data_IF_908793063993
#
_entry.id   IF_908793063993
#
_cell.length_a   1.000
_cell.length_b   1.000
_cell.length_c   1.000
_cell.angle_alpha   90.00
_cell.angle_beta   90.00
_cell.angle_gamma   90.00
#
_symmetry.space_group_name_H-M   'P 1'
#
loop_
_entity.id
_entity.type
_entity.pdbx_description
1 polymer ?
#
# COMPACT_ATOMS: atom_id res chain seq x y z
N UNK A 1 22.94 -0.99 15.76
CA UNK A 1 24.37 -0.55 14.39
C UNK A 1 25.48 -1.96 14.83
N UNK A 2 24.92 -3.39 14.44
CA UNK A 2 25.69 -4.17 14.39
C UNK A 2 26.70 -3.98 12.97
N UNK A 3 27.01 -3.13 12.50
CA UNK A 3 27.75 -2.92 11.43
C UNK A 3 28.86 -1.81 11.50
N UNK A 4 29.65 -1.25 11.50
CA UNK A 4 30.02 0.03 11.29
C UNK A 4 30.24 0.48 10.11
N UNK A 5 30.49 1.48 10.13
CA UNK A 5 30.47 2.94 9.04
C UNK A 5 31.57 1.93 8.05
N UNK A 6 30.98 1.56 7.27
CA UNK A 6 32.34 0.84 5.62
C UNK A 6 32.24 2.36 5.03
N UNK A 7 33.64 1.41 4.13
CA UNK A 7 34.03 2.77 3.24
C UNK A 7 33.07 3.55 2.43
N UNK A 8 31.92 2.66 1.47
CA UNK A 8 31.04 3.23 1.15
C UNK A 8 30.11 3.90 2.04
N UNK A 9 29.66 3.66 3.06
CA UNK A 9 28.51 4.27 3.76
C UNK A 9 29.54 5.40 4.40
N UNK A 10 30.91 5.40 4.56
CA UNK A 10 31.80 6.80 4.85
C UNK A 10 31.72 7.78 3.81
N UNK A 11 31.89 7.53 2.83
CA UNK A 11 32.26 8.29 1.51
C UNK A 11 30.41 8.96 1.38
N UNK A 12 29.61 8.28 1.15
CA UNK A 12 27.93 9.19 1.18
C UNK A 12 27.60 9.64 2.03
N UNK A 13 28.26 9.52 3.47
CA UNK A 13 28.11 10.26 5.01
C UNK A 13 29.31 11.96 4.49
N UNK A 14 29.99 12.00 3.86
CA UNK A 14 31.32 12.57 3.44
C UNK A 14 30.56 13.52 3.12
N UNK A 15 29.72 12.87 1.30
CA UNK A 15 29.64 13.88 0.41
C UNK A 15 28.37 14.50 0.94
N UNK A 16 27.52 13.40 2.22
CA UNK A 16 26.25 14.43 2.43
C UNK A 16 26.21 15.72 3.44
N UNK A 17 27.74 15.30 4.23
CA UNK A 17 27.93 16.79 4.85
C UNK A 17 28.85 17.84 4.18
N UNK A 18 30.07 17.38 3.82
CA UNK A 18 30.87 18.20 3.16
C UNK A 18 30.98 18.61 2.24
N UNK A 19 30.20 17.88 0.97
CA UNK A 19 30.52 18.12 -0.19
C UNK A 19 31.02 17.39 -1.21
N UNK A 20 32.61 17.14 -0.50
CA UNK A 20 33.75 16.49 -0.97
C UNK A 20 33.63 15.43 -0.01
N UNK A 21 34.14 14.24 -0.61
CA UNK A 21 34.59 13.39 0.56
C UNK A 21 36.39 13.06 0.28
N UNK A 22 36.68 12.73 1.51
CA UNK A 22 37.68 12.30 1.66
C UNK A 22 38.83 11.62 0.79
N UNK A 23 39.95 11.72 0.28
CA UNK A 23 40.80 10.72 -0.17
C UNK A 23 40.87 9.46 0.11
N UNK A 24 40.85 8.10 -0.32
CA UNK A 24 40.75 6.89 0.50
C UNK A 24 42.21 6.99 1.75
N UNK A 25 43.45 7.70 1.48
CA UNK A 25 44.34 8.17 1.82
C UNK A 25 44.32 8.56 3.34
N UNK A 26 43.18 9.40 2.88
CA UNK A 26 42.72 10.55 4.35
C UNK A 26 42.09 9.56 5.00
N UNK A 27 41.35 9.15 4.49
CA UNK A 27 40.26 8.20 5.50
C UNK A 27 40.82 7.29 6.12
N UNK A 28 41.89 6.76 5.60
CA UNK A 28 42.73 5.26 5.98
C UNK A 28 43.59 6.14 7.18
N UNK A 29 44.25 7.18 6.81
CA UNK A 29 44.76 7.68 7.82
C UNK A 29 43.90 8.58 8.96
N UNK A 30 42.80 8.56 9.14
CA UNK A 30 42.10 9.00 10.31
C UNK A 30 41.25 7.68 11.12
N UNK A 31 41.18 6.65 10.19
CA UNK A 31 41.24 5.43 10.92
C UNK A 31 42.43 4.88 11.65
N UNK A 32 43.44 5.19 11.27
CA UNK A 32 44.45 5.08 11.83
C UNK A 32 44.50 5.46 12.99
N UNK A 33 44.29 6.69 13.45
CA UNK A 33 44.16 7.55 14.60
C UNK A 33 43.53 6.98 15.68
N UNK A 34 42.31 6.40 14.98
CA UNK A 34 41.38 5.52 15.51
C UNK A 34 41.87 4.49 16.58
N UNK A 35 42.46 3.54 15.00
CA UNK A 35 42.81 2.36 16.25
C UNK A 35 44.17 2.60 17.04
N UNK A 36 44.92 3.67 17.21
CA UNK A 36 45.90 3.83 18.31
C UNK A 36 45.44 4.39 19.18
N UNK A 37 43.89 4.71 19.70
CA UNK A 37 43.66 5.33 20.36
C UNK A 37 42.55 4.60 21.23
N UNK A 38 41.70 3.67 20.60
CA UNK A 38 40.77 2.97 20.71
C UNK A 38 40.29 1.80 20.08
N UNK A 39 40.85 0.52 20.91
CA UNK A 39 40.85 -1.23 20.71
C UNK A 39 39.89 -1.34 19.69
N UNK A 40 38.74 -1.02 19.75
CA UNK A 40 37.40 -1.18 19.14
C UNK A 40 36.92 -0.15 18.39
N UNK A 41 37.81 0.68 18.00
CA UNK A 41 37.17 2.16 17.46
C UNK A 41 37.07 1.82 16.09
N UNK A 42 37.42 0.48 15.25
CA UNK A 42 37.58 0.22 13.58
C UNK A 42 37.46 -1.11 13.63
N UNK A 43 36.26 -1.44 13.44
CA UNK A 43 36.08 -3.46 12.37
C UNK A 43 36.04 -3.66 11.38
N UNK A 44 36.70 -4.55 10.93
CA UNK A 44 36.32 -5.11 9.61
C UNK A 44 36.71 -3.60 8.41
N UNK A 45 37.93 -3.20 8.69
CA UNK A 45 37.79 -1.68 7.74
C UNK A 45 37.04 -0.77 8.21
N UNK A 46 35.96 -0.75 8.90
CA UNK A 46 35.00 -0.01 8.76
C UNK A 46 34.84 0.62 10.28
N UNK A 47 34.46 2.08 10.42
CA UNK A 47 34.51 2.81 11.67
C UNK A 47 33.49 2.12 12.45
N UNK A 48 33.72 1.95 13.94
CA UNK A 48 32.24 1.50 14.52
C UNK A 48 31.57 3.22 15.13
N UNK A 49 30.62 2.43 15.61
CA UNK A 49 30.07 3.76 16.76
C UNK A 49 30.79 4.30 17.76
N UNK A 50 31.46 3.18 18.13
CA UNK A 50 32.38 3.85 19.48
C UNK A 50 33.60 5.05 19.27
N UNK A 51 34.25 4.30 17.36
CA UNK A 51 34.97 5.02 16.88
C UNK A 51 34.54 6.43 16.44
N UNK A 52 33.40 6.64 15.71
CA UNK A 52 32.79 7.70 15.16
C UNK A 52 32.68 8.76 16.56
N UNK A 53 31.88 8.35 17.78
CA UNK A 53 31.94 9.33 18.89
C UNK A 53 33.18 9.87 19.43
N UNK A 54 34.27 9.04 18.97
CA UNK A 54 35.57 9.01 19.24
C UNK A 54 36.05 9.97 18.60
N UNK A 55 35.88 10.30 17.66
CA UNK A 55 36.65 11.12 15.95
C UNK A 55 35.46 12.81 16.92
N UNK A 56 34.53 12.88 16.94
CA UNK A 56 33.54 13.74 17.13
C UNK A 56 34.23 14.65 18.74
N UNK A 57 34.16 13.57 19.52
CA UNK A 57 35.32 13.91 20.78
C UNK A 57 36.38 14.79 20.59
N UNK A 58 37.26 14.13 19.54
CA UNK A 58 38.48 14.60 19.51
C UNK A 58 38.47 15.98 18.59
N UNK A 59 37.44 16.16 17.81
CA UNK A 59 37.42 17.39 17.02
C UNK A 59 37.22 18.65 17.86
N UNK A 60 35.91 18.36 18.75
CA UNK A 60 35.42 19.55 19.82
C UNK A 60 36.80 19.38 20.82
N UNK A 61 37.71 18.77 21.12
CA UNK A 61 39.28 18.85 22.16
C UNK A 61 40.25 19.35 21.36
N UNK A 62 40.30 19.58 20.47
CA UNK A 62 41.09 20.41 19.39
C UNK A 62 40.38 21.84 18.61
N UNK A 63 39.50 22.16 19.64
CA UNK A 63 39.01 23.36 18.87
C UNK A 63 38.19 23.50 17.77
N UNK A 64 37.49 22.35 17.28
CA UNK A 64 37.41 21.94 15.44
C UNK A 64 35.49 21.62 15.90
N UNK A 65 35.10 22.09 16.68
CA UNK A 65 33.55 21.75 16.87
C UNK A 65 32.22 22.22 15.79
N UNK A 66 32.68 23.37 15.04
CA UNK A 66 32.24 23.36 13.65
C UNK A 66 31.85 22.17 12.72
N UNK A 67 32.87 21.11 12.80
CA UNK A 67 32.94 19.94 11.62
C UNK A 67 31.85 19.16 12.43
N UNK A 68 31.79 19.02 14.01
CA UNK A 68 30.40 18.50 14.34
C UNK A 68 29.00 18.84 14.19
N UNK A 69 29.21 20.44 14.69
CA UNK A 69 27.75 20.47 13.90
C UNK A 69 27.75 21.27 12.81
N UNK A 70 28.31 20.93 11.92
CA UNK A 70 27.56 21.09 10.40
C UNK A 70 27.11 19.52 10.09
N UNK A 71 27.68 18.56 10.87
CA UNK A 71 27.16 17.13 10.52
C UNK A 71 25.69 17.49 11.52
N UNK A 72 25.66 17.63 12.60
CA UNK A 72 24.55 17.45 13.32
C UNK A 72 23.28 18.38 12.33
N UNK A 73 23.70 19.77 11.62
CA UNK A 73 23.10 20.03 11.24
C UNK A 73 22.30 19.84 9.79
N UNK A 74 23.18 19.24 8.89
CA UNK A 74 22.71 18.62 8.15
C UNK A 74 22.23 17.23 8.05
N UNK A 75 21.73 16.64 9.38
CA UNK A 75 21.06 15.75 9.68
C UNK A 75 19.59 16.09 10.55
N UNK A 76 19.46 17.76 10.51
CA UNK A 76 18.23 18.68 10.64
C UNK A 76 18.92 19.01 12.01
N UNK A 77 19.56 18.78 12.73
CA UNK A 77 19.50 19.44 14.25
C UNK A 77 19.61 20.96 14.14
N UNK A 78 19.03 21.18 15.31
CA UNK A 78 19.00 22.68 15.42
C UNK A 78 20.26 23.39 17.15
N UNK A 79 20.20 24.12 17.36
CA UNK A 79 21.11 24.74 18.71
C UNK A 79 20.93 23.89 19.53
N UNK A 80 20.07 23.27 20.25
CA UNK A 80 19.38 22.82 21.28
C UNK A 80 19.42 21.26 20.97
N UNK A 81 20.51 20.63 19.99
CA UNK A 81 20.15 19.39 19.62
C UNK A 81 18.94 18.71 19.51
N UNK A 82 18.20 19.44 19.01
CA UNK A 82 16.72 19.14 18.63
C UNK A 82 16.45 18.84 16.96
N UNK A 83 15.45 17.71 16.77
CA UNK A 83 15.53 17.83 15.26
C UNK A 83 14.70 19.12 14.58
N UNK A 84 14.82 19.80 14.19
CA UNK A 84 13.91 21.24 13.44
C UNK A 84 12.90 20.71 13.22
N UNK A 85 11.50 21.39 13.79
CA UNK A 85 10.12 21.70 12.97
C UNK A 85 9.99 21.28 11.27
N UNK A 86 10.54 22.18 10.87
CA UNK A 86 10.72 22.28 9.36
C UNK A 86 11.22 21.42 8.43
N UNK A 87 12.13 20.43 9.39
CA UNK A 87 13.13 19.32 8.73
C UNK A 87 11.77 17.80 9.04
N UNK A 88 11.19 17.93 10.18
CA UNK A 88 9.79 16.58 10.49
C UNK A 88 8.59 17.06 9.62
N UNK A 89 8.39 18.36 8.96
CA UNK A 89 7.13 18.99 9.13
C UNK A 89 6.88 19.73 7.84
N UNK A 90 7.84 19.11 6.88
CA UNK A 90 7.85 20.00 5.32
C UNK A 90 6.52 21.04 4.48
N UNK A 91 6.68 21.96 4.37
CA UNK A 91 5.06 22.20 3.94
C UNK A 91 4.47 21.36 2.43
N UNK A 92 3.44 21.06 2.80
CA UNK A 92 2.75 19.76 1.54
C UNK A 92 1.51 20.20 1.64
N UNK A 93 1.15 20.94 0.93
CA UNK A 93 0.12 21.76 0.44
C UNK A 93 -1.47 20.71 -0.39
N UNK A 94 -2.37 19.58 0.19
CA UNK A 94 -2.72 19.30 -0.21
C UNK A 94 -4.17 19.08 -0.34
N UNK A 95 -4.85 19.83 -1.70
CA UNK A 95 -6.18 20.56 -2.32
C UNK A 95 -7.23 19.33 -1.96
N UNK A 96 -8.38 20.21 -1.43
CA UNK A 96 -9.69 19.14 -1.50
C UNK A 96 -9.95 17.91 -2.50
N UNK A 97 -10.61 17.20 -2.28
CA UNK A 97 -10.68 15.93 -3.13
C UNK A 97 -9.61 15.52 -3.52
N UNK A 98 -8.31 15.54 -3.47
CA UNK A 98 -6.99 14.99 -3.72
C UNK A 98 -6.94 13.68 -2.69
N UNK A 99 -6.11 13.05 -3.21
CA UNK A 99 -5.04 11.99 -1.95
C UNK A 99 -3.40 11.77 -2.16
N UNK A 100 -2.79 11.59 -1.58
CA UNK A 100 -1.59 11.52 -1.24
C UNK A 100 -1.67 9.41 -0.91
N UNK A 101 0.09 9.64 -1.73
CA UNK A 101 0.38 8.67 -2.29
C UNK A 101 1.88 8.40 -2.18
N UNK A 102 2.69 7.34 -2.00
CA UNK A 102 4.24 6.78 -2.25
C UNK A 102 4.49 7.01 -3.32
N UNK A 103 5.51 7.70 -3.99
CA UNK A 103 6.04 7.95 -5.12
C UNK A 103 7.16 6.67 -5.09
N UNK A 104 7.79 6.12 -6.86
CA UNK A 104 8.44 4.86 -6.42
C UNK A 104 9.53 4.93 -5.66
N UNK A 105 10.27 6.27 -5.73
CA UNK A 105 11.55 6.12 -5.03
C UNK A 105 11.65 6.42 -3.80
N UNK A 106 10.19 6.38 -3.30
CA UNK A 106 9.90 6.11 -1.79
C UNK A 106 9.69 5.03 -1.28
N UNK A 107 8.50 4.05 -2.56
CA UNK A 107 8.81 2.63 -2.20
C UNK A 107 10.20 1.96 -2.31
N UNK A 108 11.17 2.64 -2.94
CA UNK A 108 12.00 1.94 -3.30
C UNK A 108 13.31 2.25 -1.58
N UNK A 109 13.15 3.45 -1.17
CA UNK A 109 14.09 4.09 0.04
C UNK A 109 13.55 2.56 1.43
N UNK A 110 11.75 3.01 1.04
CA UNK A 110 11.05 2.33 2.23
C UNK A 110 11.67 0.04 2.32
N UNK A 111 11.89 0.05 0.90
CA UNK A 111 12.17 -1.21 1.06
C UNK A 111 13.45 -1.44 1.44
N UNK A 112 14.40 -0.60 0.78
CA UNK A 112 16.07 -0.86 1.62
C UNK A 112 16.30 -0.87 2.82
N UNK A 113 15.09 0.24 3.87
CA UNK A 113 14.83 0.03 5.16
C UNK A 113 14.60 -0.79 5.37
N UNK A 114 13.32 -1.90 5.16
CA UNK A 114 13.25 -3.37 5.78
C UNK A 114 14.63 -4.43 5.13
N UNK A 115 15.05 -4.26 3.89
CA UNK A 115 15.82 -5.29 3.48
C UNK A 115 16.70 -5.10 4.75
N UNK A 116 17.64 -3.75 5.06
CA UNK A 116 18.11 -3.48 6.04
C UNK A 116 17.74 -4.20 7.81
N UNK A 117 16.80 -4.16 8.06
CA UNK A 117 16.44 -4.87 9.35
C UNK A 117 15.86 -5.90 9.14
N UNK A 118 15.49 -6.50 7.69
CA UNK A 118 15.24 -8.27 8.05
C UNK A 118 16.51 -9.07 8.03
N UNK A 119 17.46 -9.44 9.15
CA UNK A 119 18.39 -9.82 9.25
C UNK A 119 18.43 -11.48 8.87
N UNK A 120 17.36 -11.68 9.56
CA UNK A 120 17.44 -13.27 9.09
C UNK A 120 16.98 -14.08 7.54
N UNK A 121 16.58 -12.58 6.86
CA UNK A 121 15.92 -12.84 5.49
C UNK A 121 14.56 -13.51 5.13
N UNK A 122 14.04 -13.81 6.25
CA UNK A 122 12.66 -14.29 6.21
C UNK A 122 11.53 -13.29 5.66
N UNK A 123 11.58 -12.39 5.74
CA UNK A 123 10.53 -11.50 4.60
C UNK A 123 10.11 -10.93 5.65
N UNK A 124 9.88 -10.92 6.82
CA UNK A 124 9.00 -10.36 7.72
C UNK A 124 10.02 -9.86 8.76
N UNK A 125 9.36 -8.66 9.84
CA UNK A 125 10.12 -8.00 10.68
C UNK A 125 9.68 -8.31 11.92
N UNK A 126 10.45 -9.04 12.81
CA UNK A 126 10.34 -9.67 14.05
C UNK A 126 10.08 -8.56 15.24
N UNK A 127 9.69 -8.75 16.17
CA UNK A 127 9.68 -7.74 17.14
C UNK A 127 11.43 -7.19 17.53
N UNK A 128 12.16 -8.01 17.45
CA UNK A 128 13.59 -7.34 18.19
C UNK A 128 14.01 -6.55 16.40
N UNK A 129 13.85 -7.01 15.68
CA UNK A 129 14.03 -5.83 14.32
C UNK A 129 13.32 -4.53 14.31
N UNK A 130 11.48 -5.00 14.53
CA UNK A 130 11.05 -3.57 14.77
C UNK A 130 11.58 -2.97 15.62
N UNK A 131 12.36 -3.17 16.71
CA UNK A 131 13.77 -2.50 17.73
C UNK A 131 14.24 -2.19 17.14
N UNK A 132 14.98 -2.49 16.73
CA UNK A 132 16.12 -2.27 15.68
C UNK A 132 15.93 -1.06 14.76
N UNK A 133 14.70 -0.97 13.98
CA UNK A 133 14.34 0.05 13.02
C UNK A 133 13.58 1.03 14.12
N UNK A 134 13.11 1.30 14.99
CA UNK A 134 12.90 2.31 15.59
C UNK A 134 14.05 2.84 16.32
N UNK A 135 14.54 2.07 16.91
CA UNK A 135 15.75 2.37 17.56
C UNK A 135 16.25 4.24 16.90
N UNK A 136 15.46 4.89 15.99
CA UNK A 136 16.31 5.71 15.51
C UNK A 136 14.90 6.54 15.43
N UNK A 137 13.88 5.85 15.99
CA UNK A 137 12.40 6.96 16.41
C UNK A 137 12.98 7.81 17.82
N UNK A 138 12.24 8.70 17.99
CA UNK A 138 12.05 9.31 19.64
C UNK A 138 11.22 8.50 20.56
N UNK A 139 9.94 7.84 20.18
CA UNK A 139 8.68 6.59 20.43
C UNK A 139 8.42 5.96 19.41
N UNK A 140 7.88 4.18 19.97
CA UNK A 140 7.41 3.58 19.04
C UNK A 140 6.50 3.95 18.32
N UNK A 141 6.38 3.99 17.12
CA UNK A 141 5.47 4.88 16.05
C UNK A 141 4.27 3.85 15.69
N UNK A 142 4.40 2.51 16.01
CA UNK A 142 3.28 1.49 15.45
C UNK A 142 2.85 0.98 16.63
N UNK A 143 1.77 0.73 17.22
CA UNK A 143 1.17 0.07 17.86
C UNK A 143 0.90 -1.46 17.83
N UNK A 144 0.46 -2.04 18.64
CA UNK A 144 -0.09 -3.83 18.24
C UNK A 144 -0.73 -3.61 17.50
N UNK A 145 -1.98 -3.26 17.01
CA UNK A 145 -2.92 -2.97 16.17
C UNK A 145 -2.55 -2.79 14.62
N UNK A 146 -1.91 -2.54 14.34
CA UNK A 146 -0.79 -2.82 12.64
C UNK A 146 -1.04 -4.04 12.99
N UNK A 147 -0.11 -5.02 13.56
CA UNK A 147 0.05 -6.49 13.07
C UNK A 147 -1.74 -7.04 12.68
N UNK A 148 -2.63 -6.15 13.05
CA UNK A 148 -3.71 -6.26 12.49
C UNK A 148 -4.46 -5.85 11.59
N UNK A 149 -3.87 -4.70 11.29
CA UNK A 149 -4.15 -3.89 10.16
C UNK A 149 -3.31 -4.50 8.49
N UNK A 150 -2.75 -4.93 8.49
CA UNK A 150 -1.88 -5.50 7.47
C UNK A 150 -1.78 -6.92 7.29
N UNK A 151 -0.87 -7.30 6.37
CA UNK A 151 -0.48 -8.34 6.52
C UNK A 151 0.89 -9.25 7.40
N UNK A 152 0.71 -10.30 7.55
CA UNK A 152 1.83 -10.84 8.77
C UNK A 152 1.68 -12.14 8.23
N UNK A 153 3.08 -12.61 8.89
CA UNK A 153 3.63 -14.15 8.36
C UNK A 153 2.77 -14.74 9.49
N UNK A 154 2.71 -16.46 9.92
CA UNK A 154 2.24 -16.94 10.66
C UNK A 154 2.68 -17.04 11.97
N UNK A 155 3.51 -16.20 12.56
CA UNK A 155 4.19 -16.04 14.07
C UNK A 155 3.39 -14.69 14.31
N UNK A 156 2.84 -13.82 13.16
CA UNK A 156 2.23 -12.37 13.10
C UNK A 156 3.02 -11.12 13.19
N UNK A 157 4.31 -11.78 12.60
CA UNK A 157 5.15 -10.88 11.95
C UNK A 157 4.99 -9.94 10.87
N UNK A 158 5.22 -8.68 11.06
CA UNK A 158 4.59 -7.68 9.67
C UNK A 158 5.64 -8.34 8.68
N UNK A 159 4.94 -8.89 7.35
CA UNK A 159 5.65 -9.41 6.11
C UNK A 159 6.11 -7.96 5.28
N UNK A 160 7.07 -8.07 4.49
CA UNK A 160 7.59 -7.37 3.27
C UNK A 160 6.09 -6.37 2.76
N UNK A 161 5.54 -7.42 2.15
CA UNK A 161 4.21 -6.64 1.64
C UNK A 161 3.02 -5.50 2.59
N UNK A 162 3.13 -6.36 4.29
CA UNK A 162 2.76 -5.62 5.07
C UNK A 162 3.58 -4.64 5.54
N UNK A 163 4.41 -4.27 5.60
CA UNK A 163 5.47 -3.43 6.19
C UNK A 163 5.20 -2.08 4.90
N UNK A 164 5.43 -2.24 3.56
CA UNK A 164 5.12 -1.61 2.51
C UNK A 164 3.64 -0.88 2.71
N UNK A 165 2.44 -1.38 2.99
CA UNK A 165 1.19 -1.59 3.00
C UNK A 165 0.61 -0.46 3.99
N UNK A 166 1.41 -0.59 5.15
CA UNK A 166 1.58 0.39 6.27
C UNK A 166 1.49 1.71 6.19
N UNK A 167 2.94 1.64 5.60
CA UNK A 167 3.49 3.09 5.14
C UNK A 167 2.58 3.44 4.17
N UNK A 168 1.79 3.25 3.13
CA UNK A 168 0.55 3.16 2.47
C UNK A 168 -0.59 3.94 3.27
N UNK A 169 -0.97 2.83 4.03
CA UNK A 169 -1.83 3.72 4.80
C UNK A 169 -1.37 4.61 5.36
N UNK A 170 -0.71 4.89 6.11
CA UNK A 170 -0.04 6.10 7.08
C UNK A 170 -0.05 7.64 6.16
N UNK A 171 0.75 7.27 4.70
CA UNK A 171 0.62 7.89 3.82
C UNK A 171 -0.48 8.85 3.44
N UNK A 172 -1.68 7.79 3.48
CA UNK A 172 -2.97 8.26 2.95
C UNK A 172 -4.07 9.04 3.87
N UNK A 173 -3.77 8.52 5.12
CA UNK A 173 -4.55 8.81 6.19
C UNK A 173 -4.07 9.90 6.97
N UNK A 174 -2.56 9.71 6.88
CA UNK A 174 -2.29 10.51 8.04
C UNK A 174 -0.98 11.48 6.66
N UNK A 175 -0.38 12.05 5.93
CA UNK A 175 0.77 12.65 5.43
C UNK A 175 1.45 13.08 6.16
N UNK A 176 0.95 13.72 7.11
CA UNK A 176 1.96 14.73 8.24
C UNK A 176 2.98 13.39 8.79
N UNK A 177 2.37 13.13 9.39
CA UNK A 177 3.05 11.94 10.49
C UNK A 177 3.57 10.95 9.52
N UNK A 178 3.69 10.48 8.37
CA UNK A 178 4.32 9.98 7.53
C UNK A 178 5.70 10.74 6.87
N UNK A 179 5.53 11.79 7.08
CA UNK A 179 6.60 13.03 6.31
C UNK A 179 7.70 12.93 7.96
N UNK A 180 7.34 13.25 8.78
CA UNK A 180 7.43 13.13 10.59
C UNK A 180 8.39 11.68 10.45
N UNK A 181 8.01 10.58 9.97
CA UNK A 181 8.96 9.01 10.20
C UNK A 181 9.65 9.48 9.06
N UNK A 182 9.66 9.81 7.92
CA UNK A 182 10.59 9.84 7.22
C UNK A 182 11.83 10.95 7.47
N UNK A 183 11.53 11.87 8.12
CA UNK A 183 12.48 12.51 8.72
C UNK A 183 13.11 11.79 9.71
N UNK A 184 12.64 10.91 10.75
CA UNK A 184 13.35 9.79 11.71
C UNK A 184 14.25 9.07 10.86
N UNK A 185 13.78 8.37 9.63
CA UNK A 185 14.55 7.43 8.79
C UNK A 185 15.59 8.19 8.32
N UNK A 186 15.39 9.09 8.24
CA UNK A 186 16.31 10.44 7.10
C UNK A 186 16.37 10.31 5.68
N UNK A 187 15.01 10.21 5.27
CA UNK A 187 14.86 9.90 4.05
C UNK A 187 15.58 11.19 3.32
N UNK A 188 15.07 12.33 3.14
CA UNK A 188 15.78 13.58 2.85
C UNK A 188 17.06 13.52 2.52
N UNK A 189 18.30 12.53 3.60
CA UNK A 189 19.73 12.99 3.30
C UNK A 189 20.04 11.83 2.64
N UNK A 190 19.73 10.51 2.67
CA UNK A 190 19.69 8.95 1.83
C UNK A 190 19.17 9.15 0.44
N UNK A 191 18.48 9.69 0.30
CA UNK A 191 17.51 9.90 -1.18
C UNK A 191 17.91 11.62 -1.91
N UNK A 192 18.93 11.94 -1.40
CA UNK A 192 19.38 13.44 -1.44
C UNK A 192 18.45 14.38 -1.84
N UNK A 193 17.15 14.76 -1.59
CA UNK A 193 16.08 15.33 -1.84
C UNK A 193 15.96 16.65 -0.74
N UNK A 194 15.41 17.69 -1.66
CA UNK A 194 14.94 18.73 -0.62
C UNK A 194 14.33 18.89 0.90
N UNK A 195 13.42 17.77 1.01
CA UNK A 195 12.58 17.65 2.10
C UNK A 195 11.66 16.22 1.77
N UNK A 196 11.15 15.89 2.71
CA UNK A 196 10.69 14.65 3.20
C UNK A 196 9.26 14.31 1.91
N UNK A 197 8.86 15.42 1.38
CA UNK A 197 7.74 15.73 0.80
C UNK A 197 7.82 15.48 -0.46
N UNK A 198 9.38 15.34 -0.74
CA UNK A 198 9.64 14.74 -2.30
C UNK A 198 9.50 13.46 -2.44
N UNK A 199 8.87 12.87 -1.46
CA UNK A 199 8.76 11.22 -1.79
C UNK A 199 7.14 11.19 -1.91
N UNK A 200 6.44 12.22 -2.01
CA UNK A 200 5.06 12.10 -1.61
C UNK A 200 4.11 12.55 -3.25
N UNK A 201 3.28 11.86 -3.50
CA UNK A 201 2.73 12.12 -4.89
C UNK A 201 1.37 12.52 -4.50
N UNK A 202 0.86 13.85 -4.62
CA UNK A 202 -0.59 14.22 -4.40
C UNK A 202 -1.36 14.06 -5.62
N UNK A 203 -2.10 13.40 -5.42
CA UNK A 203 -3.30 12.87 -6.59
C UNK A 203 -4.08 13.91 -6.96
N UNK A 204 -4.60 14.30 -8.43
CA UNK A 204 -5.67 15.00 -8.52
C UNK A 204 -6.64 14.97 -8.03
N UNK A 205 -7.49 16.05 -8.01
CA UNK A 205 -9.20 16.18 -7.85
C UNK A 205 -9.70 14.91 -8.21
N UNK A 206 -10.43 13.97 -7.17
CA UNK A 206 -11.45 13.04 -7.66
C UNK A 206 -12.68 13.67 -8.51
N UNK A 207 -13.05 15.45 -7.97
CA UNK A 207 -13.74 15.29 -8.98
C UNK A 207 -13.60 15.46 -11.49
N UNK A 208 -11.86 15.43 -11.14
CA UNK A 208 -11.61 15.23 -12.46
C UNK A 208 -11.34 13.91 -13.07
N UNK A 209 -11.55 13.13 -12.15
CA UNK A 209 -11.33 11.51 -12.24
C UNK A 209 -12.67 10.82 -12.73
N UNK A 210 -13.41 11.52 -11.96
CA UNK A 210 -15.38 10.87 -13.04
C UNK A 210 -15.16 11.65 -14.09
N UNK A 211 -14.86 13.26 -13.96
CA UNK A 211 -15.19 13.54 -15.45
C UNK A 211 -14.69 12.67 -16.90
N UNK A 212 -13.32 12.44 -16.44
CA UNK A 212 -12.18 11.86 -17.15
C UNK A 212 -12.58 10.37 -17.34
N UNK A 213 -13.56 9.70 -16.23
CA UNK A 213 -13.84 8.67 -16.26
C UNK A 213 -12.77 7.84 -16.18
N UNK A 214 -11.79 8.01 -15.96
CA UNK A 214 -10.53 7.79 -15.62
C UNK A 214 -9.06 7.86 -14.34
N UNK A 215 -8.99 7.25 -13.72
CA UNK A 215 -8.02 7.48 -12.53
C UNK A 215 -6.72 6.84 -12.43
N UNK A 216 -5.65 7.85 -12.39
CA UNK A 216 -3.70 7.29 -12.04
C UNK A 216 -3.70 7.01 -10.60
N UNK A 217 -4.83 6.75 -9.32
CA UNK A 217 -4.41 6.39 -8.38
C UNK A 217 -4.22 4.78 -8.09
N UNK A 218 -3.66 4.81 -7.02
CA UNK A 218 -3.18 3.09 -6.55
C UNK A 218 -3.66 2.98 -5.46
N UNK A 219 -4.55 3.52 -4.49
CA UNK A 219 -4.80 3.62 -3.49
C UNK A 219 -6.53 3.83 -3.36
N UNK A 220 -6.94 2.96 -2.86
CA UNK A 220 -8.60 3.43 -2.99
C UNK A 220 -9.13 3.18 -1.70
N UNK A 221 -10.03 4.11 -1.02
CA UNK A 221 -10.69 3.50 0.12
C UNK A 221 -11.97 3.12 0.22
N UNK A 222 -12.19 1.90 0.73
CA UNK A 222 -13.74 1.35 0.63
C UNK A 222 -14.36 1.50 2.38
N UNK A 223 -15.36 2.22 2.86
CA UNK A 223 -15.46 2.31 4.06
C UNK A 223 -17.34 0.98 4.05
N UNK A 224 -16.58 0.36 4.58
CA UNK A 224 -17.88 -0.57 5.25
C UNK A 224 -18.60 -1.12 6.27
N UNK A 225 -20.15 -0.83 6.21
CA UNK A 225 -20.96 -0.56 6.61
C UNK A 225 -21.44 -1.28 6.67
N UNK A 226 -22.28 -1.47 8.40
CA UNK A 226 -23.28 -2.53 8.21
C UNK A 226 -23.65 -2.26 10.10
N UNK A 227 -24.23 -3.10 10.63
CA UNK A 227 -25.19 -3.23 11.88
C UNK A 227 -24.40 -4.14 12.65
N UNK A 228 -24.18 -3.93 14.18
CA UNK A 228 -23.66 -4.28 15.18
C UNK A 228 -23.61 -5.74 15.22
N UNK A 229 -22.64 -6.46 15.16
CA UNK A 229 -22.80 -7.83 15.11
C UNK A 229 -22.56 -8.58 13.69
N UNK A 230 -22.75 -7.35 12.29
CA UNK A 230 -22.95 -8.26 11.09
C UNK A 230 -21.69 -8.85 10.53
N UNK A 231 -20.48 -8.64 11.32
CA UNK A 231 -19.24 -9.65 10.46
C UNK A 231 -17.67 -8.25 9.72
N UNK A 232 -18.14 -7.04 10.13
CA UNK A 232 -18.05 -5.60 9.49
C UNK A 232 -16.18 -6.06 10.04
N UNK A 233 -15.49 -6.46 10.98
CA UNK A 233 -14.61 -6.59 11.51
C UNK A 233 -13.80 -8.18 10.64
N UNK A 234 -14.56 -9.29 10.98
CA UNK A 234 -14.36 -10.52 10.60
C UNK A 234 -14.06 -10.34 8.49
N UNK A 235 -14.47 -9.75 7.98
CA UNK A 235 -14.38 -9.23 6.20
C UNK A 235 -13.12 -8.02 6.01
N UNK A 236 -13.02 -7.15 7.46
CA UNK A 236 -11.57 -6.35 7.20
C UNK A 236 -10.28 -7.76 7.61
N UNK A 237 -10.55 -8.39 8.22
CA UNK A 237 -9.34 -9.44 8.69
C UNK A 237 -9.22 -10.18 7.39
N UNK A 238 -10.46 -11.05 7.23
CA UNK A 238 -10.43 -11.88 5.69
C UNK A 238 -8.73 -11.30 4.38
N UNK A 239 -9.61 -10.19 4.60
CA UNK A 239 -8.47 -9.31 3.45
C UNK A 239 -7.41 -9.83 3.41
N UNK A 240 -6.48 -9.69 5.01
CA UNK A 240 -5.16 -9.71 5.29
C UNK A 240 -5.28 -11.46 5.32
N UNK A 241 -6.38 -12.26 5.03
CA UNK A 241 -6.28 -13.97 4.62
C UNK A 241 -6.29 -14.55 5.88
N UNK A 242 -7.00 -14.28 6.86
CA UNK A 242 -7.20 -14.79 8.08
C UNK A 242 -8.58 -14.89 8.26
N UNK A 243 -8.60 -16.41 8.14
CA UNK A 243 -10.39 -17.50 8.84
C UNK A 243 -10.68 -16.94 9.98
N UNK A 244 -11.70 -17.11 10.11
CA UNK A 244 -12.53 -17.05 11.39
C UNK A 244 -11.99 -17.55 12.66
N UNK A 245 -11.52 -18.89 12.84
CA UNK A 245 -10.22 -19.47 13.64
C UNK A 245 -9.01 -18.77 13.62
N UNK A 246 -8.33 -17.82 13.15
CA UNK A 246 -7.50 -16.89 13.14
C UNK A 246 -7.98 -15.91 14.37
N UNK A 247 -9.03 -15.28 13.67
CA UNK A 247 -9.55 -14.30 14.09
C UNK A 247 -10.34 -14.37 15.66
N UNK A 248 -10.02 -15.36 16.36
CA UNK A 248 -10.61 -15.76 17.43
C UNK A 248 -9.51 -15.80 18.20
N UNK A 249 -8.37 -15.98 17.59
CA UNK A 249 -7.43 -15.76 18.81
C UNK A 249 -6.52 -14.67 18.83
N UNK A 250 -7.59 -13.96 18.27
CA UNK A 250 -6.75 -11.75 18.10
C UNK A 250 -7.40 -11.23 19.34
N UNK A 251 -6.64 -10.53 19.98
CA UNK A 251 -7.01 -9.93 21.28
C UNK A 251 -7.71 -8.40 21.10
N UNK A 252 -8.38 -8.47 21.85
CA UNK A 252 -9.64 -7.21 21.64
C UNK A 252 -8.64 -5.96 22.11
N UNK A 253 -7.57 -5.77 22.57
CA UNK A 253 -6.65 -4.48 23.01
C UNK A 253 -5.92 -4.57 21.47
N UNK A 254 -6.07 -5.38 20.61
CA UNK A 254 -4.96 -5.01 19.47
C UNK A 254 -5.75 -4.81 18.14
N UNK A 255 -6.94 -4.83 18.60
CA UNK A 255 -8.26 -4.56 16.74
C UNK A 255 -8.22 -3.35 16.18
N UNK A 256 -8.12 -3.73 14.63
CA UNK A 256 -7.62 -2.56 14.13
C UNK A 256 -8.70 -2.03 13.28
N UNK A 257 -9.40 -0.60 13.08
CA UNK A 257 -10.82 -0.47 12.29
C UNK A 257 -9.89 0.13 10.82
N UNK A 258 -9.14 -0.48 10.62
CA UNK A 258 -8.61 -0.54 9.14
C UNK A 258 -7.75 -2.03 8.86
N UNK A 259 -8.02 -2.15 7.62
CA UNK A 259 -7.70 -3.24 7.03
C UNK A 259 -6.53 -2.77 5.66
N UNK A 260 -5.67 -3.28 5.20
CA UNK A 260 -4.96 -2.85 3.61
C UNK A 260 -4.02 -3.71 3.31
N UNK A 261 -4.42 -4.32 1.79
CA UNK A 261 -3.37 -4.62 1.33
C UNK A 261 -3.87 -4.80 -0.55
N UNK A 262 -2.87 -5.10 -1.08
CA UNK A 262 -2.91 -5.04 -2.78
C UNK A 262 -4.26 -6.31 -3.09
N UNK A 263 -4.52 -5.22 -4.37
CA UNK A 263 -5.57 -6.44 -5.32
C UNK A 263 -5.02 -6.54 -6.59
N UNK A 264 -5.15 -6.67 -7.25
CA UNK A 264 -4.98 -7.26 -9.09
C UNK A 264 -6.47 -6.87 -9.91
N UNK A 265 -6.32 -6.13 -10.56
CA UNK A 265 -7.44 -5.40 -11.44
C UNK A 265 -7.29 -5.53 -12.75
N UNK A 266 -7.43 -6.36 -13.54
CA UNK A 266 -6.85 -6.28 -14.97
C UNK A 266 -5.47 -6.50 -15.37
N UNK A 267 -4.96 -7.23 -14.17
CA UNK A 267 -3.35 -7.42 -13.78
C UNK A 267 -2.32 -6.14 -13.64
N UNK A 268 -3.57 -4.88 -13.27
CA UNK A 268 -2.80 -3.62 -12.29
C UNK A 268 -3.09 -4.10 -11.25
N UNK A 269 -1.50 -3.76 -10.39
CA UNK A 269 -2.03 -3.98 -9.06
C UNK A 269 -2.63 -2.87 -8.43
N UNK A 270 -2.92 -2.41 -7.30
CA UNK A 270 -3.72 -1.79 -6.59
C UNK A 270 -3.87 -1.94 -5.09
N UNK A 271 -3.78 -1.04 -4.03
CA UNK A 271 -4.31 -0.63 -3.06
C UNK A 271 -5.52 -0.67 -2.73
N UNK A 272 -6.11 -1.93 -2.02
CA UNK A 272 -7.43 -1.81 -1.31
C UNK A 272 -7.38 -1.23 0.58
N UNK A 273 -8.09 0.09 0.45
CA UNK A 273 -7.88 0.78 2.03
C UNK A 273 -9.47 -0.04 2.51
N UNK A 274 -9.63 -0.77 3.32
CA UNK A 274 -10.78 -1.10 3.94
C UNK A 274 -11.19 0.00 5.41
N UNK A 275 -11.97 0.46 6.10
CA UNK A 275 -11.92 1.08 7.14
C UNK A 275 -13.79 0.74 7.57
N UNK A 276 -13.54 0.31 8.81
CA UNK A 276 -14.48 -0.03 9.49
C UNK A 276 -15.59 1.23 10.07
N UNK A 277 -16.34 1.60 9.77
CA UNK A 277 -17.11 2.58 10.02
C UNK A 277 -18.59 2.27 11.33
N UNK A 278 -17.88 2.87 12.28
CA UNK A 278 -18.85 2.91 13.59
C UNK A 278 -19.98 3.65 13.19
N UNK A 279 -21.54 2.97 13.36
CA UNK A 279 -22.44 4.00 13.45
C UNK A 279 -22.49 4.40 15.02
N UNK A 280 -22.21 6.05 15.39
CA UNK A 280 -23.23 6.90 15.67
C UNK A 280 -23.91 7.67 14.68
N UNK A 281 -25.56 6.79 14.23
CA UNK A 281 -26.16 7.15 13.44
C UNK A 281 -26.47 8.73 13.25
N UNK A 282 -26.19 9.09 13.87
CA UNK A 282 -26.90 10.93 14.27
C UNK A 282 -25.37 11.83 14.04
N UNK A 283 -24.31 11.13 13.68
CA UNK A 283 -23.49 12.24 13.01
C UNK A 283 -22.06 11.76 12.56
N UNK A 284 -21.96 11.20 11.84
CA UNK A 284 -21.39 10.62 10.94
C UNK A 284 -20.84 12.00 9.42
N UNK A 285 -19.79 12.14 9.65
CA UNK A 285 -19.28 13.93 9.53
C UNK A 285 -18.68 13.19 8.01
N UNK A 286 -18.61 14.73 7.34
CA UNK A 286 -18.19 14.57 5.34
C UNK A 286 -16.77 13.74 5.35
N UNK A 287 -15.98 13.98 6.49
CA UNK A 287 -14.45 13.12 6.29
C UNK A 287 -14.83 12.05 6.72
N UNK A 288 -15.71 10.93 7.33
CA UNK A 288 -15.89 9.87 7.45
C UNK A 288 -16.91 9.53 6.20
N UNK A 289 -17.42 9.89 5.58
CA UNK A 289 -18.43 9.74 4.21
C UNK A 289 -17.55 9.23 3.23
N UNK A 290 -16.04 10.06 2.91
CA UNK A 290 -15.06 10.39 1.88
C UNK A 290 -14.51 8.43 1.77
N UNK A 291 -15.30 8.01 0.30
CA UNK A 291 -14.76 6.96 -0.13
C UNK A 291 -14.89 7.09 -1.26
N UNK A 292 -13.77 5.61 -1.86
CA UNK A 292 -14.36 5.72 -3.60
C UNK A 292 -15.12 4.45 -3.92
N UNK A 293 -15.24 3.71 -2.92
CA UNK A 293 -16.73 2.46 -2.96
C UNK A 293 -17.07 2.33 -1.64
N UNK A 294 -18.24 2.01 -1.34
CA UNK A 294 -19.00 1.54 -0.10
C UNK A 294 -19.33 0.21 -0.08
N UNK A 295 -19.06 -0.58 0.95
CA UNK A 295 -19.13 -2.08 1.15
C UNK A 295 -20.65 -1.99 2.05
N UNK A 296 -21.41 -2.13 2.02
CA UNK A 296 -22.92 -2.79 2.76
C UNK A 296 -22.76 -3.78 3.53
N UNK A 297 -22.85 -4.15 4.65
CA UNK A 297 -22.74 -5.73 5.35
C UNK A 297 -23.92 -5.73 5.81
N UNK A 298 -24.52 -6.84 5.38
CA UNK A 298 -25.24 -7.70 6.06
C UNK A 298 -25.79 -9.02 6.82
N UNK A 299 -26.08 -9.20 7.39
CA UNK A 299 -26.15 -11.03 8.03
C UNK A 299 -27.24 -11.53 7.83
N UNK A 300 -26.62 -12.61 7.16
CA UNK A 300 -27.68 -13.75 6.42
C UNK A 300 -28.66 -14.51 7.66
N UNK A 301 -27.52 -14.74 8.87
CA UNK A 301 -28.69 -14.78 9.81
C UNK A 301 -29.53 -14.28 10.83
N UNK A 302 -29.67 -13.07 10.74
CA UNK A 302 -30.17 -12.10 11.36
C UNK A 302 -30.79 -11.21 10.33
N UNK A 303 -32.37 -11.31 10.83
CA UNK A 303 -33.34 -10.76 9.69
C UNK A 303 -33.41 -9.32 9.81
N UNK A 304 -33.20 -8.56 10.72
CA UNK A 304 -32.85 -7.72 10.77
C UNK A 304 -31.74 -6.37 10.14
N UNK A 305 -30.70 -7.29 9.99
CA UNK A 305 -29.56 -6.60 9.69
C UNK A 305 -29.54 -5.49 7.96
N UNK A 306 -30.37 -5.96 7.11
CA UNK A 306 -30.25 -5.45 6.11
C UNK A 306 -30.89 -4.11 6.11
N UNK A 307 -31.87 -3.78 7.22
CA UNK A 307 -32.36 -2.59 7.30
C UNK A 307 -31.59 -1.36 7.79
N UNK A 308 -30.60 -2.30 7.82
CA UNK A 308 -29.44 -0.83 8.58
C UNK A 308 -28.44 -0.52 7.37
N UNK A 309 -28.25 -1.32 6.68
CA UNK A 309 -27.84 -1.11 5.50
C UNK A 309 -28.72 -0.56 4.05
N UNK A 310 -29.73 -0.51 4.20
CA UNK A 310 -30.65 0.36 3.65
C UNK A 310 -30.73 1.70 4.04
N UNK A 311 -30.84 1.94 5.81
CA UNK A 311 -30.80 3.45 5.98
C UNK A 311 -29.93 3.90 5.49
N UNK A 312 -28.26 3.69 5.67
CA UNK A 312 -27.05 4.22 5.47
C UNK A 312 -27.45 4.31 4.15
N UNK A 313 -27.71 3.48 3.37
CA UNK A 313 -27.67 3.96 1.48
C UNK A 313 -29.01 5.01 1.32
N UNK A 314 -30.04 4.98 1.76
CA UNK A 314 -31.39 5.81 1.76
C UNK A 314 -30.44 7.46 1.93
N UNK A 315 -30.05 7.54 3.12
CA UNK A 315 -29.29 8.63 3.70
C UNK A 315 -28.45 9.44 3.38
N UNK A 316 -27.11 8.89 2.50
CA UNK A 316 -26.20 9.18 2.65
C UNK A 316 -25.53 9.31 1.21
N UNK A 317 -25.98 8.01 0.59
CA UNK A 317 -25.28 7.25 -0.78
C UNK A 317 -26.23 7.08 -2.09
N UNK A 318 -27.45 7.21 -1.82
CA UNK A 318 -28.63 7.49 -2.91
C UNK A 318 -28.55 8.29 -4.17
N UNK A 319 -27.57 9.71 -3.40
CA UNK A 319 -27.76 10.53 -4.64
C UNK A 319 -26.77 10.79 -4.87
N UNK A 320 -25.19 9.78 -4.16
CA UNK A 320 -23.83 9.73 -4.18
C UNK A 320 -23.50 9.34 -5.62
N UNK A 321 -22.80 9.93 -5.88
CA UNK A 321 -22.08 9.29 -6.69
C UNK A 321 -20.46 8.00 -6.71
N UNK A 322 -20.44 8.02 -5.50
CA UNK A 322 -19.93 6.66 -4.95
C UNK A 322 -20.50 5.42 -5.05
N UNK A 323 -19.74 4.41 -5.90
CA UNK A 323 -20.55 3.13 -6.47
C UNK A 323 -20.86 2.51 -5.14
N UNK A 324 -21.89 1.55 -4.46
CA UNK A 324 -21.97 0.85 -3.12
C UNK A 324 -22.09 -0.88 -3.87
N UNK A 325 -21.61 -1.44 -3.03
CA UNK A 325 -22.04 -3.03 -3.05
C UNK A 325 -23.12 -3.77 -1.78
N UNK A 326 -23.67 -4.30 -1.97
CA UNK A 326 -24.32 -5.07 -0.93
C UNK A 326 -23.61 -6.48 -0.37
N UNK A 327 -23.27 -6.67 0.23
CA UNK A 327 -22.24 -7.85 1.01
C UNK A 327 -23.12 -8.81 1.44
N UNK A 328 -23.62 -10.11 1.67
CA UNK A 328 -24.52 -11.08 2.91
C UNK A 328 -23.21 -11.74 3.46
N UNK A 329 -22.62 -11.36 4.50
CA UNK A 329 -22.02 -11.89 5.11
C UNK A 329 -22.30 -13.48 6.47
N UNK A 330 -21.70 -14.39 6.83
CA UNK A 330 -21.86 -15.01 7.46
C UNK A 330 -22.62 -16.31 6.59
N UNK A 331 -22.39 -16.12 5.21
CA UNK A 331 -23.38 -17.10 4.01
C UNK A 331 -23.15 -18.81 4.50
N UNK A 332 -22.31 -19.09 5.31
CA UNK A 332 -22.07 -20.28 5.78
C UNK A 332 -23.54 -20.51 7.18
N UNK A 333 -23.98 -19.75 7.65
CA UNK A 333 -25.16 -19.91 8.15
C UNK A 333 -26.42 -20.15 7.46
N UNK A 334 -27.57 -20.49 7.87
CA UNK A 334 -28.48 -20.50 7.16
C UNK A 334 -29.64 -18.95 7.00
N UNK A 335 -29.91 -18.93 5.98
CA UNK A 335 -29.97 -17.64 5.31
C UNK A 335 -31.88 -17.72 6.10
N UNK A 336 -31.92 -16.30 6.82
CA UNK A 336 -33.19 -16.07 7.30
C UNK A 336 -33.50 -15.10 6.45
N UNK A 337 -35.33 -14.97 6.32
CA UNK A 337 -35.48 -13.88 5.46
C UNK A 337 -35.72 -12.67 6.55
N UNK A 338 -35.11 -11.66 5.26
CA UNK A 338 -34.78 -10.05 6.14
C UNK A 338 -36.28 -9.47 6.30
N UNK A 339 -36.59 -8.88 6.74
CA UNK A 339 -37.68 -8.52 7.48
C UNK A 339 -37.99 -6.86 6.91
N UNK A 340 -37.05 -6.19 6.32
CA UNK A 340 -37.29 -5.04 5.62
C UNK A 340 -37.81 -5.07 4.05
N UNK A 341 -38.62 -4.33 3.83
CA UNK A 341 -39.88 -4.00 2.95
C UNK A 341 -39.47 -5.01 1.66
N UNK A 342 -38.62 -5.19 1.05
CA UNK A 342 -38.10 -5.38 0.03
C UNK A 342 -37.08 -7.08 0.01
N UNK A 343 -36.73 -7.77 -0.70
CA UNK A 343 -35.55 -8.38 -0.68
C UNK A 343 -34.19 -7.78 -0.55
N UNK A 344 -33.08 -8.39 -0.13
CA UNK A 344 -31.68 -7.45 -0.72
C UNK A 344 -31.53 -7.43 -2.01
N UNK A 345 -31.90 -8.66 -3.00
CA UNK A 345 -31.81 -8.30 -4.59
C UNK A 345 -32.71 -7.69 -5.16
N UNK A 346 -33.83 -7.20 -4.88
CA UNK A 346 -34.78 -6.49 -4.92
C UNK A 346 -34.38 -5.09 -4.99
N UNK A 347 -33.64 -4.65 -3.59
CA UNK A 347 -33.26 -3.79 -3.64
C UNK A 347 -31.70 -3.37 -4.00
N UNK A 348 -31.51 -3.87 -4.17
CA UNK A 348 -30.33 -3.75 -5.63
C UNK A 348 -30.76 -3.29 -6.61
N UNK A 349 -31.18 -4.35 -7.14
CA UNK A 349 -32.11 -4.15 -8.44
C UNK A 349 -32.77 -2.72 -8.67
N UNK A 350 -33.85 -2.16 -7.50
CA UNK A 350 -34.33 -1.06 -7.49
C UNK A 350 -33.01 0.36 -7.48
N UNK A 351 -31.89 -0.25 -6.97
CA UNK A 351 -31.03 1.12 -6.73
C UNK A 351 -30.03 0.84 -7.71
N UNK A 352 -30.04 -0.19 -9.10
CA UNK A 352 -29.32 -0.37 -10.02
C UNK A 352 -27.64 -0.28 -9.35
N UNK A 353 -27.60 -0.96 -8.39
CA UNK A 353 -26.34 -2.06 -7.73
C UNK A 353 -26.56 -3.02 -7.68
N UNK A 354 -25.00 -3.72 -8.26
CA UNK A 354 -24.33 -5.09 -8.45
C UNK A 354 -25.85 -6.33 -7.40
N UNK A 355 -25.90 -6.97 -7.81
CA UNK A 355 -26.57 -7.92 -6.64
C UNK A 355 -25.49 -8.75 -5.81
N UNK A 356 -26.26 -8.78 -4.41
CA UNK A 356 -25.66 -8.98 -3.26
C UNK A 356 -24.96 -10.02 -3.46
N UNK A 357 -23.70 -9.94 -2.56
CA UNK A 357 -22.05 -10.92 -3.08
C UNK A 357 -22.08 -11.58 -1.54
N UNK A 358 -22.49 -12.82 -2.04
CA UNK A 358 -21.91 -13.43 -0.75
C UNK A 358 -20.16 -13.74 -0.15
N UNK A 359 -20.57 -13.85 1.10
CA UNK A 359 -19.19 -13.96 2.27
C UNK A 359 -19.22 -14.61 3.07
N UNK A 360 -18.00 -15.12 2.92
CA UNK A 360 -18.00 -15.62 4.67
C UNK A 360 -16.09 -15.93 4.97
N UNK A 361 -15.98 -16.09 6.08
CA UNK A 361 -14.56 -16.23 6.39
C UNK A 361 -14.20 -17.10 7.53
N UNK A 362 -15.47 -17.71 7.44
CA UNK A 362 -15.23 -19.24 8.59
C UNK A 362 -15.22 -20.23 7.40
N UNK A 363 -13.91 -20.34 6.83
CA UNK A 363 -13.17 -21.45 5.59
C UNK A 363 -12.18 -21.97 6.85
N UNK A 364 -11.90 -22.86 6.36
CA UNK A 364 -10.88 -24.14 6.51
C UNK A 364 -9.43 -23.18 5.90
N UNK A 365 -9.48 -22.42 4.95
CA UNK A 365 -8.01 -22.39 4.06
C UNK A 365 -8.15 -20.61 4.58
N UNK A 366 -7.51 -19.88 4.21
CA UNK A 366 -7.44 -18.24 3.81
C UNK A 366 -8.73 -17.78 2.86
N UNK A 367 -9.88 -17.03 3.65
CA UNK A 367 -11.14 -16.27 2.70
C UNK A 367 -10.44 -15.98 1.38
N UNK A 368 -11.69 -16.02 0.94
CA UNK A 368 -11.41 -15.60 -0.88
C UNK A 368 -11.49 -14.10 -0.91
N UNK A 369 -10.60 -13.64 -1.69
CA UNK A 369 -10.42 -12.79 -2.19
C UNK A 369 -10.94 -11.81 -3.34
N UNK A 370 -11.72 -12.62 -4.48
CA UNK A 370 -12.41 -12.02 -5.36
C UNK A 370 -13.72 -11.25 -5.29
N UNK A 371 -14.23 -10.86 -3.69
CA UNK A 371 -14.85 -9.59 -3.18
C UNK A 371 -13.94 -8.22 -3.40
N UNK A 372 -12.74 -8.43 -2.82
CA UNK A 372 -12.08 -6.75 -2.75
C UNK A 372 -11.55 -6.79 -3.90
N UNK A 373 -11.18 -7.58 -5.24
CA UNK A 373 -10.64 -7.27 -6.47
C UNK A 373 -12.19 -6.83 -6.88
N UNK A 374 -13.50 -6.34 -7.00
CA UNK A 374 -14.63 -6.40 -7.25
C UNK A 374 -14.75 -5.13 -6.97
N UNK A 375 -14.38 -5.13 -5.41
CA UNK A 375 -14.35 -3.06 -4.49
C UNK A 375 -13.95 -2.74 -5.58
N UNK A 376 -12.79 -2.99 -5.76
CA UNK A 376 -11.70 -2.08 -6.04
C UNK A 376 -11.83 -1.46 -7.62
N UNK A 377 -12.33 -2.76 -8.03
CA UNK A 377 -13.15 -2.46 -9.78
C UNK A 377 -13.77 -1.29 -9.39
N UNK A 378 -15.23 -1.76 -8.98
CA UNK A 378 -15.74 -0.55 -8.57
C UNK A 378 -15.26 1.20 -8.16
N UNK A 379 -14.53 0.86 -7.44
CA UNK A 379 -13.43 2.23 -6.89
C UNK A 379 -12.99 2.84 -8.46
N UNK A 380 -11.79 1.39 -8.84
CA UNK A 380 -11.43 2.14 -10.06
C UNK A 380 -12.56 3.07 -11.10
N UNK A 381 -12.98 2.02 -11.53
CA UNK A 381 -14.31 2.37 -13.03
C UNK A 381 -15.70 2.48 -12.39
N UNK A 382 -16.36 3.24 -11.19
CA UNK A 382 -17.48 3.88 -10.85
C UNK A 382 -18.39 4.26 -11.96
N UNK A 383 -18.25 4.38 -13.28
CA UNK A 383 -19.10 4.79 -13.72
C UNK A 383 -19.43 3.32 -15.20
N UNK A 384 -18.70 2.53 -15.19
CA UNK A 384 -18.78 1.17 -15.62
C UNK A 384 -20.00 0.45 -14.84
N UNK A 385 -21.20 0.34 -15.52
CA UNK A 385 -22.22 -0.59 -15.44
C UNK A 385 -21.69 -1.91 -15.77
N UNK A 386 -20.86 -2.29 -14.31
CA UNK A 386 -20.57 -4.01 -14.45
C UNK A 386 -21.88 -5.28 -14.12
N UNK A 387 -22.54 -5.20 -15.48
CA UNK A 387 -23.61 -5.96 -15.65
C UNK A 387 -23.82 -6.41 -15.23
N UNK A 388 -23.06 -7.48 -15.24
CA UNK A 388 -22.73 -8.59 -13.92
C UNK A 388 -21.52 -8.70 -13.10
N UNK A 389 -21.95 -8.26 -11.59
CA UNK A 389 -21.13 -9.03 -10.86
C UNK A 389 -21.58 -10.61 -10.28
N UNK A 390 -22.13 -11.46 -10.30
CA UNK A 390 -22.70 -12.16 -10.47
C UNK A 390 -21.96 -13.58 -10.83
N UNK A 391 -21.64 -14.86 -9.52
CA UNK A 391 -21.04 -15.92 -10.05
C UNK A 391 -21.98 -16.55 -11.03
N UNK A 392 -22.66 -16.63 -11.39
CA UNK A 392 -23.22 -17.22 -12.65
C UNK A 392 -22.21 -18.05 -13.72
N UNK A 393 -21.09 -17.88 -14.01
CA UNK A 393 -20.49 -18.25 -14.69
C UNK A 393 -20.92 -18.47 -16.35
N UNK A 394 -21.84 -17.90 -16.32
CA UNK A 394 -22.51 -17.84 -17.39
C UNK A 394 -23.01 -16.56 -18.37
N UNK A 395 -22.79 -15.14 -17.58
CA UNK A 395 -23.00 -13.94 -18.30
C UNK A 395 -21.29 -13.43 -19.20
N UNK A 396 -21.65 -12.78 -19.95
CA UNK A 396 -20.07 -12.30 -20.95
C UNK A 396 -19.04 -12.04 -20.16
N UNK A 397 -19.35 -11.32 -19.35
CA UNK A 397 -18.22 -10.56 -18.05
C UNK A 397 -17.64 -11.76 -17.17
N UNK A 398 -18.52 -13.04 -16.59
CA UNK A 398 -17.84 -13.63 -16.05
C UNK A 398 -16.94 -14.90 -16.79
N UNK A 399 -17.84 -15.30 -18.05
CA UNK A 399 -17.10 -15.42 -19.21
C UNK A 399 -15.56 -14.97 -20.06
N UNK A 400 -15.69 -13.56 -19.49
CA UNK A 400 -14.25 -13.22 -20.34
C UNK A 400 -13.31 -12.64 -18.93
N UNK A 401 -13.82 -12.84 -17.60
CA UNK A 401 -13.00 -12.29 -16.38
C UNK A 401 -12.56 -13.96 -16.55
N UNK A 402 -13.19 -15.09 -15.98
CA UNK A 402 -12.45 -16.47 -16.36
C UNK A 402 -11.33 -16.78 -17.69
N UNK A 403 -11.65 -15.76 -18.80
CA UNK A 403 -10.88 -16.16 -19.63
C UNK A 403 -9.89 -14.95 -19.71
N UNK A 404 -9.70 -14.26 -18.93
CA UNK A 404 -8.48 -13.75 -18.94
C UNK A 404 -7.78 -13.96 -17.76
N UNK A 405 -8.14 -14.50 -16.76
CA UNK A 405 -7.97 -15.22 -15.46
C UNK A 405 -7.42 -16.69 -15.48
N UNK A 406 -7.93 -16.98 -16.95
CA UNK A 406 -7.05 -18.60 -17.63
C UNK A 406 -5.62 -18.47 -17.61
N UNK A 407 -4.90 -19.47 -16.55
CA UNK A 407 -3.68 -19.93 -16.92
C UNK A 407 -3.24 -20.30 -18.40
N UNK A 408 -4.20 -20.30 -19.13
CA UNK A 408 -3.54 -20.29 -20.63
C UNK A 408 -3.32 -19.18 -21.24
N UNK A 409 -4.04 -17.93 -20.80
CA UNK A 409 -4.23 -16.81 -21.12
C UNK A 409 -2.81 -16.14 -20.88
N UNK A 410 -2.49 -16.25 -19.38
CA UNK A 410 -1.50 -15.82 -18.93
C UNK A 410 -0.02 -16.49 -19.30
N UNK A 411 -0.19 -17.70 -19.32
CA UNK A 411 0.86 -18.45 -20.06
C UNK A 411 1.38 -17.88 -21.46
N UNK A 412 0.45 -17.90 -22.29
CA UNK A 412 0.52 -17.25 -23.98
C UNK A 412 0.92 -15.65 -23.57
N UNK A 413 0.65 -14.65 -22.58
CA UNK A 413 1.25 -13.41 -22.63
C UNK A 413 2.43 -13.74 -22.07
N UNK A 414 2.74 -14.17 -21.05
CA UNK A 414 4.01 -14.10 -20.55
C UNK A 414 5.24 -15.19 -21.84
N UNK A 415 4.63 -16.02 -22.69
CA UNK A 415 5.49 -16.25 -23.57
C UNK A 415 5.49 -15.34 -24.78
N UNK A 416 4.53 -14.49 -24.89
CA UNK A 416 4.74 -13.43 -26.11
C UNK A 416 5.27 -12.40 -25.39
N UNK A 417 5.59 -11.85 -24.52
CA UNK A 417 6.70 -11.08 -23.44
C UNK A 417 7.61 -11.65 -23.61
N UNK A 418 8.20 -12.53 -23.32
CA UNK A 418 9.41 -13.09 -23.26
C UNK A 418 9.84 -13.17 -25.21
N UNK A 419 9.01 -13.54 -25.68
CA UNK A 419 9.09 -13.38 -27.42
C UNK A 419 9.51 -12.49 -28.29
N UNK A 420 8.97 -11.09 -27.86
CA UNK A 420 9.03 -9.63 -27.78
C UNK A 420 10.38 -9.40 -26.71
N UNK A 421 10.54 -9.72 -25.74
CA UNK A 421 11.87 -9.01 -24.97
C UNK A 421 12.96 -9.69 -25.78
N UNK A 422 13.02 -11.08 -26.40
CA UNK A 422 13.79 -11.76 -27.04
C UNK A 422 14.60 -11.06 -28.39
N UNK A 423 13.59 -10.44 -28.54
CA UNK A 423 13.03 -9.84 -30.13
C UNK A 423 13.70 -8.28 -30.30
N UNK A 424 13.63 -7.55 -28.93
CA UNK A 424 14.09 -6.41 -28.43
C UNK A 424 15.43 -6.06 -27.90
N UNK A 425 16.57 -7.43 -27.70
CA UNK A 425 17.49 -7.32 -27.29
C UNK A 425 18.28 -7.65 -28.36
N UNK A 426 18.72 -6.86 -29.70
CA UNK A 426 19.34 -6.57 -30.68
C UNK A 426 19.01 -5.46 -31.36
N UNK A 427 19.88 -4.86 -31.82
CA UNK A 427 20.62 -3.73 -32.17
C UNK A 427 19.77 -2.02 -31.89
N UNK A 428 20.62 -1.29 -31.90
CA UNK A 428 21.15 0.09 -31.68
C UNK A 428 19.98 0.61 -32.73
N UNK A 429 19.94 2.14 -32.82
CA UNK A 429 19.47 3.18 -33.67
C UNK A 429 18.77 3.01 -34.87
N UNK A 430 17.63 3.60 -34.42
CA UNK A 430 16.86 5.08 -35.15
C UNK A 430 15.98 5.65 -34.63
N UNK A 431 15.18 6.63 -35.11
CA UNK A 431 14.31 7.23 -34.08
C UNK A 431 13.18 7.48 -35.59
N UNK A 432 12.02 7.64 -35.33
CA UNK A 432 10.99 7.57 -35.41
C UNK A 432 10.43 6.44 -36.59
N UNK A 433 10.65 5.77 -36.50
CA UNK A 433 10.34 4.46 -37.24
C UNK A 433 9.54 3.58 -36.18
N UNK A 434 9.36 3.60 -35.01
CA UNK A 434 8.77 2.79 -34.43
C UNK A 434 7.51 3.06 -33.89
N UNK A 435 6.87 3.92 -33.80
CA UNK A 435 5.31 4.37 -33.70
C UNK A 435 4.67 3.71 -35.13
N UNK A 436 4.60 3.99 -36.26
CA UNK A 436 3.91 3.53 -37.46
C UNK A 436 4.30 1.44 -37.30
N UNK A 437 5.43 0.97 -36.69
CA UNK A 437 5.21 -0.18 -36.56
C UNK A 437 4.88 -0.96 -35.57
N UNK A 438 4.35 -0.18 -34.59
CA UNK A 438 3.68 -0.53 -33.39
C UNK A 438 2.38 -0.57 -33.95
N UNK A 439 2.36 0.73 -34.64
CA UNK A 439 0.63 0.90 -34.67
C UNK A 439 0.00 -0.40 -35.84
N UNK A 440 0.73 -0.97 -36.92
CA UNK A 440 0.79 -2.05 -38.12
C UNK A 440 0.66 -3.10 -37.20
N UNK A 441 1.58 -3.63 -36.42
CA UNK A 441 1.75 -5.01 -35.37
C UNK A 441 0.55 -4.74 -34.71
N UNK A 442 -0.03 -4.20 -33.88
CA UNK A 442 -1.21 -3.99 -33.69
C UNK A 442 -2.78 -4.07 -34.36
N UNK A 443 -2.56 -3.37 -35.16
CA UNK A 443 -3.34 -3.47 -36.66
C UNK A 443 -3.73 -5.21 -36.82
N UNK A 444 -2.75 -5.97 -37.52
CA UNK A 444 -2.40 -6.73 -37.49
C UNK A 444 -2.82 -8.04 -36.32
N UNK A 445 -2.78 -7.75 -34.86
CA UNK A 445 -2.75 -8.24 -34.41
C UNK A 445 -4.20 -8.38 -33.93
N UNK A 446 -5.35 -7.15 -34.07
CA UNK A 446 -6.29 -6.85 -34.17
C UNK A 446 -7.06 -7.45 -35.15
N UNK A 447 -7.15 -7.55 -36.05
CA UNK A 447 -7.31 -8.35 -37.29
C UNK A 447 -7.29 -9.88 -37.61
N UNK A 448 -6.31 -10.59 -37.14
CA UNK A 448 -5.93 -12.10 -36.66
C UNK A 448 -6.83 -12.51 -35.73
N UNK A 449 -7.00 -11.65 -34.51
CA UNK A 449 -7.87 -12.09 -33.37
C UNK A 449 -9.46 -11.70 -33.55
N UNK A 450 -9.79 -11.04 -34.58
CA UNK A 450 -11.02 -10.57 -34.79
C UNK A 450 -11.43 -11.45 -35.62
N UNK A 451 -10.82 -11.91 -36.79
CA UNK A 451 -11.20 -13.03 -37.43
C UNK A 451 -11.23 -14.32 -37.02
N UNK A 452 -10.45 -14.84 -35.99
CA UNK A 452 -10.20 -15.95 -34.98
C UNK A 452 -11.71 -15.58 -34.52
N UNK A 453 -11.82 -14.69 -33.30
CA UNK A 453 -12.93 -14.63 -32.97
C UNK A 453 -14.68 -14.98 -33.64
N UNK A 454 -14.85 -14.16 -35.19
CA UNK A 454 -15.66 -14.21 -35.93
C UNK A 454 -15.76 -15.83 -36.85
N UNK A 455 -14.33 -16.63 -36.70
CA UNK A 455 -14.95 -17.65 -37.40
C UNK A 455 -15.57 -18.56 -36.42
N UNK A 456 -14.68 -18.77 -34.59
CA UNK A 456 -15.48 -19.52 -33.81
C UNK A 456 -16.77 -19.22 -33.47
N UNK A 457 -17.39 -17.86 -33.13
CA UNK A 457 -18.72 -17.50 -33.39
C UNK A 457 -19.96 -18.09 -34.59
N UNK A 458 -19.08 -18.44 -35.32
CA UNK A 458 -19.72 -18.61 -36.95
C UNK A 458 -19.81 -20.24 -36.74
N UNK A 459 -19.21 -21.18 -36.01
CA UNK A 459 -18.56 -22.43 -35.86
C UNK A 459 -19.96 -23.32 -34.44
N UNK A 460 -20.61 -22.32 -33.81
CA UNK A 460 -21.27 -22.61 -32.84
C UNK A 460 -22.80 -21.75 -33.15
N UNK A 461 -23.13 -21.88 -34.53
CA UNK A 461 -24.55 -22.20 -34.86
C UNK A 461 -24.93 -23.17 -35.88
#
# INVERSE_FOLDING_TARGET
>A
FPCGLTDCAAFLWQRACFHSPLEPQALEDVKNVVRKNLIDGVLHNGLTLKGFLFLHTLFIQRGRHETTWTVLRRFGYDDDLELNQDYLFPPLKVPPDCSTELNHNAYLFLQSVFDKHDKDRDCALSPDELRDLFDVFPYTPWGPDVNNTVCTNEQGWITYQGFLSQWTLTTYLDVQRCLEYFGYLGYSIVAEQESQAAGITVTRAKKIDLQKKQTQRNVFRCNVFGAVGSGKSGFLQAFLGRNLLRQNMMKEEHRSFYAISTTFVYGQEKYLLLHEVFPDLDYLTDADMGCDVVCLLYDVSNACSLEYCAKVFKQYFMDSKTPCMMVAAKSDLPEVKQTYGCSPLEFCRKHKMPPPQSFTCNTAAAPDREIYTKLTTMAMYPHARLRCMCTCNRCTFCLCQNLLNSELLQSIRAKLYAVVLRRHIIQEDLSSATFWLRASVGATVFAVLGVALFRALLKTR
#
